data_IF_113270089541
#
_entry.id   IF_113270089541
#
_cell.length_a   1.000
_cell.length_b   1.000
_cell.length_c   1.000
_cell.angle_alpha   90.00
_cell.angle_beta   90.00
_cell.angle_gamma   90.00
#
_symmetry.space_group_name_H-M   'P 1'
#
loop_
_entity.id
_entity.type
_entity.pdbx_description
1 polymer ?
#
# COMPACT_ATOMS: atom_id res chain seq x y z
N UNK A 1 -20.52 8.66 -22.60
CA UNK A 1 -18.95 8.46 -21.71
C UNK A 1 -18.17 9.05 -21.97
N UNK A 2 -17.44 9.99 -20.76
CA UNK A 2 -16.14 10.83 -21.63
C UNK A 2 -15.36 9.33 -21.79
N UNK A 3 -14.44 10.13 -23.59
CA UNK A 3 -13.69 9.49 -23.80
C UNK A 3 -12.30 9.85 -23.65
N UNK A 4 -11.18 8.80 -23.54
CA UNK A 4 -9.92 9.36 -22.83
C UNK A 4 -9.30 10.21 -24.52
N UNK A 5 -8.45 11.12 -24.02
CA UNK A 5 -7.53 11.17 -25.64
C UNK A 5 -7.18 9.93 -26.22
N UNK A 6 -6.98 10.38 -27.65
CA UNK A 6 -6.71 9.33 -28.53
C UNK A 6 -5.15 8.13 -28.10
N UNK A 7 -4.56 9.10 -27.60
CA UNK A 7 -3.08 8.54 -27.18
C UNK A 7 -3.46 7.31 -25.74
N UNK A 8 -4.64 6.90 -25.47
CA UNK A 8 -4.69 6.70 -24.22
C UNK A 8 -6.08 5.40 -24.54
N UNK A 9 -6.75 6.24 -25.64
CA UNK A 9 -7.61 4.60 -26.33
C UNK A 9 -6.72 3.78 -27.14
N UNK A 10 -5.51 4.24 -27.65
CA UNK A 10 -5.09 3.32 -28.45
C UNK A 10 -4.39 2.28 -27.15
N UNK A 11 -3.98 2.95 -26.54
CA UNK A 11 -3.01 2.05 -25.36
C UNK A 11 -4.16 1.65 -24.72
N UNK A 12 -5.13 1.57 -24.16
CA UNK A 12 -6.21 0.71 -23.82
C UNK A 12 -6.52 -0.20 -24.80
N UNK A 13 -6.96 0.15 -26.10
CA UNK A 13 -7.01 -0.56 -26.91
C UNK A 13 -6.24 -2.00 -27.21
N UNK A 14 -4.42 -1.93 -26.79
CA UNK A 14 -3.87 -2.86 -27.11
C UNK A 14 -3.74 -3.95 -25.92
N UNK A 15 -4.43 -2.63 -24.64
CA UNK A 15 -4.03 -3.89 -23.61
C UNK A 15 -5.63 -4.88 -23.79
N UNK A 16 -6.61 -3.67 -23.69
CA UNK A 16 -7.91 -5.17 -23.93
C UNK A 16 -7.89 -6.00 -24.53
N UNK A 17 -7.02 -5.94 -26.20
CA UNK A 17 -6.58 -6.94 -27.09
C UNK A 17 -5.76 -8.39 -26.37
N UNK A 18 -4.67 -7.61 -25.91
CA UNK A 18 -3.98 -8.59 -25.21
C UNK A 18 -4.45 -9.09 -23.83
N UNK A 19 -4.97 -8.65 -23.35
CA UNK A 19 -5.16 -9.26 -21.65
C UNK A 19 -6.61 -10.32 -21.98
N UNK A 20 -7.70 -9.58 -23.29
CA UNK A 20 -8.91 -10.38 -23.82
C UNK A 20 -10.16 -9.87 -22.86
N UNK A 21 -10.33 -8.87 -22.46
CA UNK A 21 -11.41 -8.18 -21.47
C UNK A 21 -11.70 -7.11 -21.59
N UNK A 22 -13.08 -6.82 -21.29
CA UNK A 22 -13.91 -5.54 -21.80
C UNK A 22 -13.29 -4.27 -21.38
N UNK A 23 -13.69 -3.05 -21.61
CA UNK A 23 -13.05 -1.65 -21.54
C UNK A 23 -13.17 -1.17 -19.74
N UNK A 24 -14.46 -1.73 -19.31
CA UNK A 24 -14.80 -1.61 -17.92
C UNK A 24 -13.60 -2.38 -17.01
N UNK A 25 -13.22 -3.40 -17.36
CA UNK A 25 -12.49 -4.06 -16.38
C UNK A 25 -10.71 -3.87 -16.78
N UNK A 26 -10.53 -3.76 -18.13
CA UNK A 26 -9.26 -2.77 -18.18
C UNK A 26 -9.09 -2.14 -17.69
N UNK A 27 -10.00 -1.39 -17.41
CA UNK A 27 -9.74 0.53 -16.81
C UNK A 27 -9.74 0.17 -15.48
N UNK A 28 -10.36 -0.09 -14.85
CA UNK A 28 -10.48 -1.22 -13.21
C UNK A 28 -9.34 -1.99 -12.74
N UNK A 29 -8.53 -2.98 -13.73
CA UNK A 29 -7.06 -3.46 -14.14
C UNK A 29 -6.15 -2.18 -13.64
N UNK A 30 -5.87 -1.36 -14.66
CA UNK A 30 -4.94 0.00 -14.91
C UNK A 30 -5.10 0.62 -13.58
N UNK A 31 -6.20 0.90 -13.32
CA UNK A 31 -6.31 1.89 -12.09
C UNK A 31 -6.16 1.42 -10.64
N UNK A 32 -6.66 -0.17 -10.56
CA UNK A 32 -5.80 -0.58 -9.47
C UNK A 32 -4.85 -1.03 -9.45
N UNK A 33 -3.83 -0.80 -10.05
CA UNK A 33 -2.68 -1.71 -10.19
C UNK A 33 -1.41 -0.18 -9.76
N UNK A 34 -2.45 0.89 -10.14
CA UNK A 34 -1.15 2.13 -9.87
C UNK A 34 -2.20 2.61 -8.91
N UNK A 35 -3.06 2.42 -8.49
CA UNK A 35 -3.34 3.05 -6.72
C UNK A 35 -2.56 2.31 -5.55
N UNK A 36 -2.95 0.35 -6.29
CA UNK A 36 -1.83 0.05 -5.19
C UNK A 36 -0.58 0.09 -5.12
N UNK A 37 0.41 -0.08 -6.32
CA UNK A 37 1.44 0.76 -6.09
C UNK A 37 2.09 1.96 -5.72
N UNK A 38 1.47 3.22 -5.68
CA UNK A 38 1.06 4.08 -4.90
C UNK A 38 0.35 4.43 -3.20
N UNK A 39 -0.02 2.86 -3.10
CA UNK A 39 -0.54 3.19 -1.56
C UNK A 39 -1.80 3.40 -1.26
N UNK A 40 -2.49 4.09 -2.19
CA UNK A 40 -4.03 4.72 -2.10
C UNK A 40 -5.32 3.43 -2.26
N UNK A 41 -4.97 1.78 -2.41
CA UNK A 41 -5.84 0.94 -2.30
C UNK A 41 -5.12 0.27 -0.77
N UNK A 42 -5.76 0.73 0.59
CA UNK A 42 -4.73 0.20 1.34
C UNK A 42 -5.49 -1.61 1.72
N UNK A 43 -5.17 -2.33 0.90
CA UNK A 43 -5.96 -3.66 0.49
C UNK A 43 -5.15 -4.81 -0.43
N UNK A 44 -4.67 -4.24 -1.21
CA UNK A 44 -3.82 -5.66 -1.83
C UNK A 44 -2.25 -5.26 -1.53
N UNK A 45 -1.39 -5.14 -0.05
CA UNK A 45 -0.27 -5.39 0.15
C UNK A 45 -0.15 -6.51 0.10
N UNK A 46 0.79 -7.19 -0.92
CA UNK A 46 1.85 -8.29 -0.97
C UNK A 46 3.18 -7.24 -0.05
N UNK A 47 3.28 -8.29 1.02
CA UNK A 47 4.67 -7.59 1.91
C UNK A 47 5.70 -7.60 1.39
N UNK A 48 6.12 -6.12 1.65
CA UNK A 48 7.29 -5.61 1.64
C UNK A 48 7.75 -3.86 1.84
N UNK A 49 7.29 -3.83 2.74
CA UNK A 49 7.76 -1.77 2.97
C UNK A 49 7.17 -2.05 4.57
N UNK A 50 8.56 -2.05 5.83
CA UNK A 50 8.91 -2.63 6.77
C UNK A 50 7.67 -2.02 7.64
N UNK A 51 7.19 -3.17 8.66
CA UNK A 51 6.77 -2.71 9.90
C UNK A 51 7.55 -1.75 10.73
N UNK A 52 7.65 -0.27 10.46
CA UNK A 52 8.27 0.62 11.72
C UNK A 52 7.42 0.86 12.23
N UNK A 53 6.21 0.10 12.85
CA UNK A 53 5.65 0.00 14.57
C UNK A 53 6.89 -0.07 15.39
N UNK A 54 7.96 0.70 15.41
CA UNK A 54 8.97 0.85 16.57
C UNK A 54 7.87 0.70 17.79
N UNK A 55 7.91 -0.32 18.21
CA UNK A 55 7.44 -0.28 19.87
C UNK A 55 8.79 0.54 20.46
N UNK A 56 8.23 1.60 20.66
CA UNK A 56 9.13 2.63 21.65
C UNK A 56 9.26 1.59 22.71
N UNK A 57 10.30 1.16 22.86
CA UNK A 57 10.59 0.33 24.49
C UNK A 57 10.70 1.49 25.12
N UNK A 58 9.89 2.48 26.09
CA UNK A 58 10.60 3.39 26.85
C UNK A 58 11.09 2.16 28.22
N UNK A 59 12.48 3.24 27.88
CA UNK A 59 13.33 2.66 29.19
C UNK A 59 12.97 2.57 30.53
N UNK A 60 12.96 1.17 31.55
CA UNK A 60 11.74 1.04 32.24
C UNK A 60 12.53 1.86 33.19
N UNK A 61 11.98 2.93 33.53
CA UNK A 61 11.96 4.09 35.03
C UNK A 61 12.12 3.54 36.00
N UNK A 62 13.24 3.24 36.32
CA UNK A 62 13.42 3.00 37.91
C UNK A 62 13.71 1.76 38.57
N UNK A 63 14.26 0.65 37.85
CA UNK A 63 14.97 0.01 38.95
C UNK A 63 16.16 1.31 39.75
N UNK A 64 15.44 1.69 41.09
CA UNK A 64 16.52 2.08 42.36
C UNK A 64 15.11 2.36 43.01
N UNK A 65 14.27 1.10 43.65
CA UNK A 65 14.57 1.32 45.44
C UNK A 65 15.09 0.47 46.05
N UNK A 66 16.28 0.62 46.13
CA UNK A 66 17.28 -0.02 46.83
C UNK A 66 17.92 0.62 48.05
N UNK A 67 16.57 0.14 49.27
CA UNK A 67 16.59 1.62 50.05
C UNK A 67 16.64 0.86 51.32
N UNK A 68 17.71 0.27 51.72
CA UNK A 68 18.34 0.04 53.51
C UNK A 68 17.46 -0.79 54.04
N UNK A 69 17.64 -1.97 54.36
CA UNK A 69 17.87 -2.70 56.00
C UNK A 69 18.90 -1.62 56.90
N UNK A 70 18.10 -1.78 57.72
CA UNK A 70 18.93 -1.16 58.52
C UNK A 70 18.02 -1.05 59.87
N UNK A 71 17.98 -1.16 61.34
CA UNK A 71 18.27 -2.10 62.28
C UNK A 71 17.59 -1.98 63.52
#
# INVERSE_FOLDING_TARGET
>A
MKTFPDDIETALAAFIGTAQVDRDEAIRRIVGDWLSGHGYLRGSVSSDEGDISETVQYPEFMDDASGGAGG
#
